data_IF_043603007271
#
_entry.id   IF_043603007271
#
_cell.length_a   1.000
_cell.length_b   1.000
_cell.length_c   1.000
_cell.angle_alpha   90.00
_cell.angle_beta   90.00
_cell.angle_gamma   90.00
#
_symmetry.space_group_name_H-M   'P 1'
#
loop_
_entity.id
_entity.type
_entity.pdbx_description
1 polymer ?
#
# COMPACT_ATOMS: atom_id res chain seq x y z
N UNK A 1 2.72 -5.58 2.76
CA UNK A 1 3.24 -5.42 4.32
C UNK A 1 2.43 -7.05 4.78
N UNK A 2 2.70 -7.65 3.74
CA UNK A 2 2.48 -9.14 4.48
C UNK A 2 3.70 -10.01 4.48
N UNK A 3 4.63 -9.62 4.28
CA UNK A 3 6.02 -10.14 3.74
C UNK A 3 6.74 -10.47 4.98
N UNK A 4 6.83 -11.66 4.79
CA UNK A 4 7.48 -12.89 6.15
C UNK A 4 6.39 -12.90 7.43
N UNK A 5 5.62 -12.09 7.17
CA UNK A 5 4.22 -12.54 8.25
C UNK A 5 3.86 -14.27 8.04
N UNK A 6 3.18 -14.71 9.52
CA UNK A 6 3.24 -16.30 9.50
C UNK A 6 1.84 -16.16 9.76
N UNK A 7 0.91 -16.76 8.49
CA UNK A 7 -0.57 -16.79 8.99
C UNK A 7 -1.28 -18.00 9.03
N UNK A 8 -1.88 -18.37 10.22
CA UNK A 8 -2.46 -19.73 10.44
C UNK A 8 -3.44 -19.66 9.78
N UNK A 9 -4.20 -20.23 8.88
CA UNK A 9 -5.41 -20.54 7.76
C UNK A 9 -6.46 -21.84 8.55
N UNK A 10 -7.07 -21.47 8.83
CA UNK A 10 -8.39 -22.16 9.64
C UNK A 10 -9.16 -22.17 8.58
N UNK A 11 -9.67 -23.65 7.60
CA UNK A 11 -10.92 -23.72 7.04
C UNK A 11 -11.85 -24.94 7.48
N UNK A 12 -12.47 -24.51 7.71
CA UNK A 12 -13.99 -25.08 8.00
C UNK A 12 -15.22 -25.68 7.11
N UNK A 13 -15.84 -26.54 7.33
CA UNK A 13 -16.87 -27.54 6.22
C UNK A 13 -17.73 -26.59 5.51
N UNK A 14 -17.78 -25.44 5.01
CA UNK A 14 -18.72 -25.07 3.62
C UNK A 14 -18.20 -25.04 2.20
N UNK A 15 -19.60 -24.76 1.64
CA UNK A 15 -18.73 -24.32 0.20
C UNK A 15 -18.17 -23.47 -0.35
N UNK A 16 -17.52 -22.83 0.67
CA UNK A 16 -16.93 -21.52 0.22
C UNK A 16 -15.35 -21.86 0.62
N UNK A 17 -15.05 -22.96 1.27
CA UNK A 17 -13.55 -23.21 1.09
C UNK A 17 -13.13 -23.57 0.19
N UNK A 18 -13.70 -23.53 -1.25
CA UNK A 18 -13.21 -23.36 -2.49
C UNK A 18 -12.32 -21.56 -2.81
N UNK A 19 -13.13 -21.44 -1.88
CA UNK A 19 -11.94 -19.87 -1.91
C UNK A 19 -11.02 -19.56 -0.99
N UNK A 20 -10.65 -20.16 -0.24
CA UNK A 20 -9.43 -20.33 0.60
C UNK A 20 -7.82 -20.79 -0.61
N UNK A 21 -8.35 -21.44 -1.51
CA UNK A 21 -7.25 -21.06 -2.15
C UNK A 21 -6.96 -20.32 -3.03
N UNK A 22 -7.85 -19.30 -3.16
CA UNK A 22 -7.42 -18.04 -3.61
C UNK A 22 -7.09 -16.94 -2.32
N UNK A 23 -7.55 -17.25 -1.17
CA UNK A 23 -6.67 -16.53 -0.36
C UNK A 23 -5.07 -17.19 -0.35
N UNK A 24 -4.83 -18.15 0.08
CA UNK A 24 -3.60 -18.79 0.54
C UNK A 24 -2.55 -18.19 -0.94
N UNK A 25 -2.97 -17.99 -2.24
CA UNK A 25 -2.79 -17.75 -3.20
C UNK A 25 -2.05 -16.45 -3.11
N UNK A 26 -2.83 -15.69 -2.79
CA UNK A 26 -2.77 -13.87 -2.40
C UNK A 26 -2.10 -13.79 -1.44
N UNK A 27 -1.99 -14.54 -0.42
CA UNK A 27 -1.08 -14.17 0.66
C UNK A 27 0.14 -14.69 0.65
N UNK A 28 0.94 -15.98 -0.26
CA UNK A 28 1.74 -15.93 -0.78
C UNK A 28 2.50 -14.56 -1.53
N UNK A 29 1.85 -14.47 -2.68
CA UNK A 29 2.20 -13.29 -3.53
C UNK A 29 2.28 -12.33 -3.11
N UNK A 30 1.96 -11.71 -1.99
CA UNK A 30 2.14 -10.98 -0.98
C UNK A 30 3.21 -11.24 0.30
N UNK A 31 4.45 -12.19 -0.35
CA UNK A 31 5.04 -12.64 0.82
C UNK A 31 5.18 -12.99 1.97
N UNK A 32 3.49 -13.78 2.34
CA UNK A 32 3.15 -14.35 3.65
C UNK A 32 4.13 -15.72 3.54
N UNK A 33 3.91 -16.58 4.92
CA UNK A 33 4.30 -17.84 5.07
C UNK A 33 2.96 -18.43 5.66
N UNK A 34 2.09 -19.00 5.29
CA UNK A 34 0.61 -19.84 5.47
C UNK A 34 0.91 -21.28 6.09
N UNK A 35 0.49 -21.50 6.99
CA UNK A 35 0.20 -23.21 7.68
C UNK A 35 -1.05 -23.49 7.82
N UNK A 36 -1.39 -24.07 7.22
CA UNK A 36 -3.33 -24.14 7.15
C UNK A 36 -3.53 -25.13 8.38
N UNK A 37 -4.63 -25.14 9.08
CA UNK A 37 -5.68 -25.81 9.98
C UNK A 37 -7.00 -25.89 9.13
N UNK A 38 -6.95 -27.51 9.01
CA UNK A 38 -8.77 -27.90 8.56
C UNK A 38 -9.28 -28.45 9.65
N UNK A 39 -10.80 -28.43 9.67
CA UNK A 39 -11.80 -29.51 10.17
C UNK A 39 -12.12 -30.49 9.71
N UNK A 40 -12.46 -31.78 10.50
CA UNK A 40 -12.86 -32.56 9.61
C UNK A 40 -13.73 -32.70 8.74
N UNK A 41 -14.77 -32.05 8.96
CA UNK A 41 -15.83 -31.22 7.90
C UNK A 41 -15.64 -30.41 6.54
N UNK A 42 -14.28 -29.95 6.84
CA UNK A 42 -13.30 -28.98 5.97
C UNK A 42 -12.90 -29.91 4.65
N UNK A 43 -12.05 -31.30 4.88
CA UNK A 43 -11.93 -31.84 4.02
C UNK A 43 -12.82 -32.26 2.94
N UNK A 44 -14.15 -32.61 3.32
CA UNK A 44 -15.20 -33.13 2.38
C UNK A 44 -15.52 -31.84 1.22
N UNK A 45 -15.18 -30.70 1.74
CA UNK A 45 -15.18 -29.53 0.62
C UNK A 45 -13.83 -29.60 -0.22
N UNK A 46 -12.99 -29.79 0.46
CA UNK A 46 -11.38 -28.90 -0.19
C UNK A 46 -10.27 -30.12 0.09
N UNK A 47 -9.04 -30.76 -0.16
CA UNK A 47 -8.78 -31.99 -0.29
C UNK A 47 -7.16 -31.47 0.60
N UNK A 48 -7.02 -32.20 1.40
CA UNK A 48 -5.40 -31.25 2.41
C UNK A 48 -4.31 -31.76 0.83
N UNK A 49 -4.30 -32.24 0.06
CA UNK A 49 -3.55 -32.23 -1.19
C UNK A 49 -3.51 -31.16 -2.08
N UNK A 50 -4.66 -30.44 -1.99
CA UNK A 50 -4.52 -29.11 -3.13
C UNK A 50 -4.24 -27.99 -2.14
N UNK A 51 -4.62 -28.27 -0.76
CA UNK A 51 -4.10 -26.90 -0.31
C UNK A 51 -2.49 -26.99 0.36
N UNK A 52 -2.20 -28.74 0.51
CA UNK A 52 -0.82 -28.39 0.84
C UNK A 52 0.25 -28.54 -0.28
N UNK A 53 -0.41 -28.71 -1.56
CA UNK A 53 0.99 -28.24 -3.14
C UNK A 53 0.44 -26.51 -2.90
N UNK A 54 -0.51 -25.58 -3.03
CA UNK A 54 -0.52 -24.44 -2.51
C UNK A 54 0.46 -23.79 -1.77
N UNK A 55 0.80 -24.31 -0.39
CA UNK A 55 1.18 -23.69 0.82
C UNK A 55 2.58 -24.03 0.81
N UNK A 56 3.11 -25.49 0.47
CA UNK A 56 4.30 -26.19 0.41
C UNK A 56 4.69 -26.63 1.76
N UNK A 57 3.53 -27.09 2.35
CA UNK A 57 3.58 -27.19 4.01
C UNK A 57 2.34 -28.40 3.68
N UNK A 58 3.14 -29.29 5.15
CA UNK A 58 1.47 -30.00 5.49
C UNK A 58 0.41 -29.67 5.99
N UNK A 59 -0.58 -30.06 5.95
CA UNK A 59 -2.13 -29.61 6.24
C UNK A 59 -2.68 -30.27 7.28
N UNK A 60 -3.00 -29.52 8.55
CA UNK A 60 -2.86 -29.89 10.00
C UNK A 60 -4.25 -30.53 9.96
N UNK A 61 -4.90 -31.26 10.67
CA UNK A 61 -6.30 -31.85 10.53
C UNK A 61 -6.14 -32.48 11.92
N UNK A 62 -5.32 -33.28 12.49
CA UNK A 62 -5.56 -33.94 13.26
C UNK A 62 -4.48 -33.74 14.41
N UNK A 63 -4.62 -34.24 15.51
CA UNK A 63 -3.74 -33.99 16.96
C UNK A 63 -2.61 -35.11 16.98
N UNK A 64 -2.95 -36.29 16.39
CA UNK A 64 -1.91 -37.42 16.22
C UNK A 64 -1.35 -37.33 14.49
N UNK A 65 -0.68 -37.11 14.25
CA UNK A 65 0.27 -37.67 12.91
C UNK A 65 0.30 -38.80 12.13
N UNK A 66 0.70 -39.87 13.14
CA UNK A 66 0.90 -41.50 13.48
C UNK A 66 0.68 -41.86 14.70
N UNK A 67 0.68 -43.23 14.76
CA UNK A 67 0.33 -44.16 15.73
C UNK A 67 1.59 -44.36 16.63
N UNK A 68 2.73 -43.62 16.49
CA UNK A 68 3.75 -43.59 17.15
C UNK A 68 4.12 -42.82 18.23
N UNK A 69 2.92 -41.99 18.47
CA UNK A 69 3.39 -40.79 19.57
C UNK A 69 3.48 -39.34 19.24
N UNK A 70 3.82 -39.38 18.25
CA UNK A 70 3.98 -38.02 17.43
C UNK A 70 3.24 -37.41 16.86
N UNK A 71 2.87 -36.07 17.48
CA UNK A 71 1.62 -35.27 17.70
C UNK A 71 1.95 -33.68 17.34
N UNK A 72 1.28 -33.12 16.18
CA UNK A 72 0.84 -31.60 15.95
C UNK A 72 0.82 -30.90 17.41
N UNK A 73 1.74 -29.58 17.74
CA UNK A 73 1.55 -28.92 18.63
C UNK A 73 0.53 -27.66 18.24
N UNK A 74 -0.79 -27.78 19.04
CA UNK A 74 -1.18 -26.69 18.74
C UNK A 74 -0.48 -25.24 19.21
N UNK A 75 -0.13 -25.27 20.63
CA UNK A 75 0.71 -24.42 21.39
C UNK A 75 1.77 -23.99 20.37
N UNK A 76 2.65 -24.83 19.61
CA UNK A 76 3.81 -24.18 18.56
C UNK A 76 2.93 -23.28 17.25
N UNK A 77 1.48 -23.62 16.91
CA UNK A 77 1.27 -23.04 16.22
C UNK A 77 0.37 -21.42 16.56
N UNK A 78 0.52 -21.75 17.84
CA UNK A 78 -0.15 -20.33 18.67
C UNK A 78 0.84 -19.41 19.04
N UNK A 79 2.17 -19.58 19.15
CA UNK A 79 3.40 -19.45 19.23
C UNK A 79 3.93 -18.83 17.79
N UNK A 80 4.04 -19.66 16.69
CA UNK A 80 4.21 -19.07 15.72
C UNK A 80 4.02 -18.07 14.88
N UNK A 81 2.61 -18.05 14.72
CA UNK A 81 1.49 -17.19 14.27
C UNK A 81 1.85 -15.75 14.48
N UNK A 82 1.53 -14.87 13.47
CA UNK A 82 1.79 -13.28 13.89
C UNK A 82 0.12 -13.14 13.58
N UNK A 83 -0.69 -13.88 12.87
CA UNK A 83 -2.30 -13.67 12.82
C UNK A 83 -2.79 -15.30 12.69
N UNK A 84 -4.10 -15.64 13.13
CA UNK A 84 -4.64 -16.64 12.70
C UNK A 84 -6.18 -16.23 12.18
N UNK A 85 -6.33 -16.70 10.80
CA UNK A 85 -7.58 -16.57 9.69
C UNK A 85 -8.69 -18.00 9.80
N UNK A 86 -9.79 -17.62 10.10
CA UNK A 86 -10.45 -18.65 10.09
C UNK A 86 -11.93 -17.94 8.75
N UNK A 87 -11.62 -18.89 7.60
CA UNK A 87 -12.13 -18.38 6.26
C UNK A 87 -12.22 -19.92 5.45
N UNK A 88 -13.42 -20.28 5.47
CA UNK A 88 -14.70 -19.98 5.85
C UNK A 88 -14.96 -20.34 7.25
N UNK A 89 -15.62 -19.50 8.24
CA UNK A 89 -15.98 -19.89 9.86
C UNK A 89 -17.47 -20.24 9.60
N UNK A 90 -17.85 -21.27 9.41
CA UNK A 90 -19.32 -22.18 10.25
C UNK A 90 -20.13 -21.77 11.09
N UNK A 91 -21.00 -21.62 11.16
CA UNK A 91 -22.14 -21.36 12.38
C UNK A 91 -21.31 -22.25 13.61
N UNK A 92 -21.53 -23.63 13.29
CA UNK A 92 -20.89 -24.58 13.83
C UNK A 92 -19.62 -24.37 15.10
N UNK A 93 -18.58 -23.92 14.25
CA UNK A 93 -17.54 -23.31 14.43
C UNK A 93 -17.45 -22.10 15.28
N UNK A 94 -18.03 -21.15 14.87
CA UNK A 94 -18.68 -19.93 15.64
C UNK A 94 -19.00 -20.27 17.25
N UNK A 95 -19.72 -21.12 17.03
CA UNK A 95 -20.66 -21.20 18.61
C UNK A 95 -19.67 -22.40 19.33
N UNK A 96 -18.88 -23.19 18.84
CA UNK A 96 -17.12 -23.73 19.07
C UNK A 96 -16.53 -22.74 20.17
N UNK A 97 -15.94 -21.37 19.18
CA UNK A 97 -15.14 -20.53 19.48
C UNK A 97 -15.85 -19.93 21.10
N UNK A 98 -16.78 -19.59 20.71
CA UNK A 98 -17.76 -18.82 21.50
C UNK A 98 -18.00 -18.99 22.83
N UNK A 99 -17.70 -20.74 23.03
CA UNK A 99 -17.93 -21.85 23.87
C UNK A 99 -16.43 -22.25 24.37
N UNK A 100 -15.61 -22.01 23.75
CA UNK A 100 -14.69 -23.14 24.20
C UNK A 100 -13.95 -24.19 23.99
N UNK A 101 -15.14 -24.87 22.84
CA UNK A 101 -15.15 -26.61 22.74
C UNK A 101 -14.43 -27.16 21.76
N UNK A 102 -12.94 -27.65 22.98
CA UNK A 102 -12.15 -28.02 21.75
C UNK A 102 -11.39 -29.21 21.63
N UNK A 103 -13.03 -29.94 20.58
CA UNK A 103 -13.66 -30.93 20.39
C UNK A 103 -12.02 -30.81 18.70
N UNK A 104 -11.41 -30.70 18.34
CA UNK A 104 -10.90 -30.70 17.04
C UNK A 104 -9.46 -29.63 17.14
N UNK A 105 -8.54 -30.01 16.21
CA UNK A 105 -6.93 -29.09 16.04
C UNK A 105 -7.53 -27.61 15.47
N UNK A 106 -9.00 -27.50 15.23
CA UNK A 106 -8.55 -25.87 14.58
C UNK A 106 -9.11 -25.04 16.01
N UNK A 107 -10.08 -25.21 16.55
CA UNK A 107 -10.38 -24.91 17.80
C UNK A 107 -9.69 -24.96 18.89
N UNK A 108 -8.98 -25.72 19.31
CA UNK A 108 -7.69 -25.77 19.91
C UNK A 108 -6.76 -25.01 19.62
N UNK A 109 -6.17 -24.82 18.30
CA UNK A 109 -5.35 -23.65 18.40
C UNK A 109 -5.84 -22.27 18.33
N UNK A 110 -6.94 -22.50 18.10
CA UNK A 110 -7.64 -21.05 18.28
C UNK A 110 -7.83 -20.90 19.95
N UNK A 111 -8.24 -21.93 21.13
CA UNK A 111 -7.95 -21.53 22.31
C UNK A 111 -6.12 -21.43 22.65
N UNK A 112 -5.89 -22.11 21.94
CA UNK A 112 -4.21 -21.18 22.40
C UNK A 112 -3.53 -20.05 21.66
N UNK A 113 -4.25 -19.81 20.86
CA UNK A 113 -3.63 -18.46 20.03
C UNK A 113 -3.12 -16.89 20.83
N UNK A 114 -2.19 -16.29 20.32
CA UNK A 114 -1.49 -15.51 21.10
C UNK A 114 -1.27 -14.00 20.04
N UNK A 115 -1.54 -14.04 18.62
CA UNK A 115 -1.74 -13.69 17.53
C UNK A 115 -3.15 -12.67 17.10
N UNK A 116 -3.44 -11.82 16.84
CA UNK A 116 -5.07 -11.49 16.73
C UNK A 116 -5.25 -12.72 16.09
N UNK A 117 -6.62 -12.90 15.93
CA UNK A 117 -7.67 -13.46 15.26
C UNK A 117 -8.98 -12.98 14.01
N UNK A 118 -8.36 -13.10 12.93
CA UNK A 118 -9.78 -12.84 11.80
C UNK A 118 -10.67 -14.15 11.70
N UNK A 119 -12.03 -13.49 11.94
CA UNK A 119 -13.23 -14.53 11.23
C UNK A 119 -13.77 -14.50 9.88
N UNK A 120 -14.30 -15.08 9.20
CA UNK A 120 -14.68 -14.43 8.06
C UNK A 120 -16.21 -16.08 8.08
N UNK A 121 -17.02 -15.17 8.33
CA UNK A 121 -18.19 -16.08 8.62
C UNK A 121 -18.54 -16.58 7.30
N UNK A 122 -19.59 -17.94 7.16
CA UNK A 122 -20.15 -18.56 5.75
C UNK A 122 -20.69 -19.52 6.52
N UNK A 123 -22.68 -18.80 6.20
CA UNK A 123 -23.56 -19.78 6.17
C UNK A 123 -24.50 -19.42 5.63
N UNK A 124 -25.67 -19.55 5.55
CA UNK A 124 -27.23 -19.57 5.12
C UNK A 124 -27.54 -18.18 5.62
N UNK A 125 -28.80 -17.32 5.05
CA UNK A 125 -29.18 -16.25 5.47
C UNK A 125 -29.94 -16.37 7.00
N UNK A 126 -31.15 -17.63 6.96
CA UNK A 126 -31.73 -17.64 7.81
C UNK A 126 -30.95 -18.11 9.43
N UNK A 127 -29.24 -19.10 8.67
CA UNK A 127 -28.71 -19.24 9.88
C UNK A 127 -27.47 -18.21 10.46
N UNK A 128 -27.26 -17.16 9.62
CA UNK A 128 -26.80 -15.38 9.93
C UNK A 128 -27.56 -15.24 10.87
N UNK A 129 -28.91 -14.69 10.64
CA UNK A 129 -29.71 -13.98 11.52
C UNK A 129 -30.44 -14.39 12.66
N UNK A 130 -30.07 -16.02 12.58
CA UNK A 130 -30.36 -16.51 14.10
C UNK A 130 -30.20 -16.03 15.15
N UNK A 131 -30.51 -15.76 16.53
CA UNK A 131 -30.07 -14.93 17.82
C UNK A 131 -28.89 -15.64 17.98
N UNK A 132 -28.92 -17.05 18.05
CA UNK A 132 -27.55 -17.76 18.81
C UNK A 132 -26.16 -17.45 17.81
N UNK A 133 -26.88 -16.94 16.61
CA UNK A 133 -25.65 -16.67 15.68
C UNK A 133 -25.07 -15.25 16.22
N UNK A 134 -26.07 -13.93 16.42
CA UNK A 134 -26.02 -13.09 16.77
C UNK A 134 -25.15 -13.44 17.91
N UNK A 135 -25.58 -13.45 18.02
CA UNK A 135 -24.89 -13.56 20.55
C UNK A 135 -23.55 -14.09 20.52
N UNK A 136 -23.06 -15.44 19.42
CA UNK A 136 -22.08 -15.72 19.21
C UNK A 136 -21.20 -14.52 18.27
N UNK A 137 -21.44 -14.12 17.42
CA UNK A 137 -20.59 -13.01 16.92
C UNK A 137 -20.18 -12.11 17.98
N UNK A 138 -20.91 -11.74 18.56
CA UNK A 138 -20.84 -10.47 19.38
C UNK A 138 -20.04 -10.69 20.77
N UNK A 139 -20.38 -12.48 21.09
CA UNK A 139 -18.98 -12.99 22.39
C UNK A 139 -17.68 -13.04 21.99
N UNK A 140 -17.67 -13.52 20.82
CA UNK A 140 -16.31 -13.82 19.91
C UNK A 140 -15.56 -12.51 20.13
N UNK A 141 -16.35 -11.32 19.17
CA UNK A 141 -15.65 -10.16 19.07
C UNK A 141 -15.31 -8.88 20.99
N UNK A 142 -16.04 -9.69 21.72
CA UNK A 142 -15.74 -9.32 22.98
C UNK A 142 -14.46 -9.72 23.54
N UNK A 143 -14.03 -10.92 22.87
CA UNK A 143 -12.93 -11.47 23.84
C UNK A 143 -11.60 -10.65 22.54
N UNK A 144 -11.81 -10.18 21.78
CA UNK A 144 -10.95 -9.30 20.68
C UNK A 144 -11.20 -9.89 19.06
N UNK A 145 -11.36 -11.01 18.86
CA UNK A 145 -11.69 -11.24 17.74
C UNK A 145 -11.69 -10.49 16.59
N UNK A 146 -11.61 -10.41 15.52
CA UNK A 146 -11.96 -9.41 14.37
C UNK A 146 -12.77 -10.10 13.29
N UNK A 147 -14.29 -9.85 13.28
CA UNK A 147 -15.03 -9.76 12.17
C UNK A 147 -14.97 -9.78 10.84
N UNK A 148 -14.84 -9.94 10.10
CA UNK A 148 -14.93 -9.86 8.69
C UNK A 148 -16.06 -10.16 8.10
N UNK A 149 -17.32 -8.90 7.90
CA UNK A 149 -18.23 -9.29 7.72
C UNK A 149 -18.81 -9.79 6.30
N UNK A 150 -19.87 -10.89 6.53
CA UNK A 150 -19.95 -11.23 5.34
C UNK A 150 -20.52 -10.71 4.03
N UNK A 151 -20.56 -10.75 2.95
CA UNK A 151 -21.00 -10.48 2.05
C UNK A 151 -22.67 -10.69 1.50
N UNK A 152 -23.18 -9.75 0.86
CA UNK A 152 -24.40 -10.16 0.50
C UNK A 152 -24.76 -10.44 -1.20
N UNK A 153 -25.59 -11.46 -1.28
CA UNK A 153 -26.04 -11.72 -2.96
C UNK A 153 -26.62 -13.42 -2.48
N UNK A 154 -25.94 -14.00 -3.99
CA UNK A 154 -26.85 -15.58 -3.61
C UNK A 154 -25.79 -16.11 -2.97
N UNK A 155 -26.32 -17.40 -2.18
CA UNK A 155 -26.07 -18.12 -1.70
C UNK A 155 -26.15 -19.69 -2.19
N UNK A 156 -25.75 -20.57 -2.01
CA UNK A 156 -25.70 -21.76 -2.72
C UNK A 156 -27.37 -22.18 -2.41
N UNK A 157 -27.84 -21.87 -1.34
CA UNK A 157 -29.54 -22.56 -1.02
C UNK A 157 -30.38 -22.32 -2.60
N UNK A 158 -30.14 -21.33 -2.72
CA UNK A 158 -30.53 -20.58 -4.08
C UNK A 158 -31.45 -19.02 -3.10
N UNK A 159 -31.44 -19.22 -2.28
CA UNK A 159 -31.79 -17.57 -1.80
C UNK A 159 -30.90 -16.61 -1.64
N UNK A 160 -30.62 -14.83 -1.26
CA UNK A 160 -30.16 -14.18 -1.58
C UNK A 160 -30.31 -13.23 -0.52
N UNK A 161 -29.26 -12.90 0.15
CA UNK A 161 -29.11 -12.14 1.49
C UNK A 161 -27.86 -11.93 1.73
N UNK A 162 -27.88 -12.00 2.67
CA UNK A 162 -26.08 -11.53 3.68
C UNK A 162 -26.06 -13.18 4.40
N UNK A 163 -24.86 -13.41 4.17
CA UNK A 163 -24.06 -14.57 4.92
C UNK A 163 -23.37 -15.31 4.13
N UNK A 164 -22.97 -15.22 2.83
CA UNK A 164 -21.77 -15.46 2.05
C UNK A 164 -20.07 -14.89 2.54
N UNK A 165 -19.59 -15.06 2.49
CA UNK A 165 -18.13 -15.24 3.01
C UNK A 165 -17.84 -14.43 1.65
N UNK A 166 -16.91 -13.12 2.10
CA UNK A 166 -16.36 -12.13 1.62
C UNK A 166 -15.41 -12.64 0.56
N UNK A 167 -15.43 -11.74 -0.24
CA UNK A 167 -14.18 -11.64 -1.55
C UNK A 167 -12.43 -12.04 -1.18
N UNK A 168 -12.06 -13.03 -1.62
CA UNK A 168 -10.41 -13.59 -1.00
C UNK A 168 -9.68 -12.32 -0.77
N UNK A 169 -10.08 -11.62 -1.57
CA UNK A 169 -9.21 -10.10 -1.84
C UNK A 169 -9.74 -9.17 -0.91
N UNK A 170 -10.39 -8.80 -0.34
CA UNK A 170 -11.24 -8.32 0.42
C UNK A 170 -10.57 -8.45 2.14
N UNK A 171 -10.78 -10.06 2.27
CA UNK A 171 -10.65 -10.91 3.30
C UNK A 171 -8.71 -10.00 3.74
N UNK A 172 -7.54 -10.44 2.43
CA UNK A 172 -6.63 -10.36 2.83
C UNK A 172 -6.01 -9.03 2.88
N UNK A 173 -6.91 -7.68 2.32
CA UNK A 173 -7.00 -6.44 2.53
C UNK A 173 -6.95 -5.73 4.13
N UNK A 174 -8.19 -6.77 4.71
CA UNK A 174 -8.50 -6.90 5.79
C UNK A 174 -7.30 -7.18 7.07
N UNK A 175 -6.52 -8.54 6.56
CA UNK A 175 -5.53 -8.45 7.75
C UNK A 175 -4.44 -7.49 7.16
N UNK A 176 -3.82 -7.19 5.88
CA UNK A 176 -3.38 -6.04 5.85
C UNK A 176 -3.35 -4.77 6.61
N UNK A 177 -4.69 -4.22 6.42
CA UNK A 177 -4.88 -3.18 7.53
C UNK A 177 -4.57 -3.22 8.41
N UNK A 178 -4.93 -4.17 9.25
CA UNK A 178 -4.64 -4.44 10.69
C UNK A 178 -3.08 -4.63 10.52
N UNK A 179 -2.12 -5.36 10.23
CA UNK A 179 -0.65 -5.11 10.60
C UNK A 179 -0.60 -4.06 9.63
N UNK A 180 -1.04 -2.92 9.19
CA UNK A 180 -0.23 -1.93 9.15
C UNK A 180 -0.83 -0.61 10.71
N UNK A 181 -1.63 -0.84 10.71
CA UNK A 181 -2.80 -0.31 12.29
C UNK A 181 -1.73 -0.74 13.35
N UNK A 182 -1.47 -2.13 13.34
CA UNK A 182 -0.53 -2.57 14.82
C UNK A 182 0.40 -3.04 14.24
N UNK A 183 1.60 -2.26 13.95
CA UNK A 183 2.83 -2.84 13.88
C UNK A 183 3.41 -3.87 15.00
N UNK A 184 4.29 -5.26 14.96
CA UNK A 184 4.79 -5.73 15.73
C UNK A 184 5.53 -5.63 16.19
N UNK A 185 5.66 -5.38 17.62
CA UNK A 185 6.53 -5.09 18.44
C UNK A 185 8.58 -5.52 17.59
N UNK A 186 8.73 -5.96 16.77
CA UNK A 186 9.83 -6.31 16.33
C UNK A 186 9.98 -5.64 14.73
N UNK A 187 8.76 -5.03 14.28
CA UNK A 187 8.97 -4.02 13.52
C UNK A 187 9.01 -2.61 13.98
N UNK A 188 9.26 -1.79 14.33
CA UNK A 188 9.85 0.10 14.46
C UNK A 188 8.90 0.27 13.99
N UNK A 189 7.59 1.21 14.42
CA UNK A 189 6.53 2.16 13.58
C UNK A 189 7.58 2.29 13.20
N UNK A 190 6.70 2.29 11.76
CA UNK A 190 6.81 3.71 10.69
C UNK A 190 7.09 5.08 11.33
N UNK A 191 8.07 6.12 11.02
CA UNK A 191 7.74 7.01 11.46
C UNK A 191 7.13 8.33 10.26
N UNK A 192 6.80 7.44 9.77
CA UNK A 192 5.46 8.07 8.68
C UNK A 192 4.17 7.68 9.34
N UNK A 193 3.94 6.70 10.14
CA UNK A 193 2.77 6.46 10.51
C UNK A 193 2.01 7.66 11.13
N UNK A 194 0.43 7.75 10.43
CA UNK A 194 -0.18 8.96 10.52
C UNK A 194 0.20 10.48 10.53
N UNK A 195 1.57 10.36 9.97
CA UNK A 195 2.06 11.92 9.04
C UNK A 195 1.32 12.12 7.76
N UNK A 196 1.36 13.20 7.37
CA UNK A 196 0.50 14.18 6.55
C UNK A 196 1.73 14.35 5.46
N UNK A 197 1.73 13.49 4.32
CA UNK A 197 2.80 13.54 3.01
C UNK A 197 1.93 14.17 2.25
N UNK A 198 3.05 14.87 1.51
CA UNK A 198 2.37 16.00 0.13
C UNK A 198 3.71 15.00 -0.82
N UNK A 199 2.95 14.96 -2.07
CA UNK A 199 3.86 14.33 -3.32
C UNK A 199 3.26 15.02 -4.30
N UNK A 200 4.10 15.70 -5.49
CA UNK A 200 3.88 16.55 -6.38
C UNK A 200 4.52 15.29 -7.53
N UNK A 201 3.94 15.06 -8.83
CA UNK A 201 3.83 13.91 -9.70
C UNK A 201 3.78 14.18 -11.17
N UNK A 202 4.12 13.74 -11.88
CA UNK A 202 3.94 13.81 -13.46
C UNK A 202 4.26 15.43 -14.04
N UNK A 203 4.36 15.48 -15.32
CA UNK A 203 4.87 16.62 -15.69
C UNK A 203 3.67 17.50 -15.61
N UNK A 204 3.82 19.31 -15.76
CA UNK A 204 2.94 20.48 -16.18
C UNK A 204 2.72 20.27 -17.63
N UNK A 205 1.60 21.02 -17.99
CA UNK A 205 1.30 21.39 -19.34
C UNK A 205 1.05 22.62 -19.12
N UNK A 206 1.85 23.38 -20.08
CA UNK A 206 1.90 24.98 -19.98
C UNK A 206 1.50 25.44 -21.48
N UNK A 207 -0.32 25.80 -22.00
CA UNK A 207 -1.03 26.25 -22.77
C UNK A 207 -0.79 27.11 -23.69
N UNK A 208 -0.08 26.92 -25.25
CA UNK A 208 0.04 27.40 -26.20
C UNK A 208 -1.55 28.34 -26.61
N UNK A 209 -1.99 27.16 -27.10
CA UNK A 209 -3.66 27.33 -27.62
C UNK A 209 -4.60 25.97 -26.74
N UNK A 210 -5.95 26.12 -27.02
CA UNK A 210 -6.22 25.10 -26.75
C UNK A 210 -5.75 23.68 -26.97
N UNK A 211 -4.93 23.36 -27.94
CA UNK A 211 -4.63 22.34 -28.79
C UNK A 211 -3.05 21.42 -28.37
N UNK A 212 -2.26 22.40 -28.20
CA UNK A 212 -0.82 22.66 -27.53
C UNK A 212 -0.22 23.22 -26.43
N UNK A 213 0.75 22.76 -26.15
CA UNK A 213 1.05 22.99 -24.70
C UNK A 213 2.96 22.34 -24.83
N UNK A 214 3.32 23.39 -24.04
CA UNK A 214 4.82 23.32 -23.29
C UNK A 214 4.66 22.20 -22.45
N UNK A 215 5.64 21.41 -22.23
CA UNK A 215 5.80 20.56 -21.11
C UNK A 215 7.06 19.38 -20.91
N UNK A 216 7.28 18.93 -19.78
CA UNK A 216 8.12 17.65 -19.84
C UNK A 216 7.71 16.28 -20.29
N UNK A 217 8.60 15.17 -20.25
CA UNK A 217 8.68 14.05 -21.09
C UNK A 217 8.16 13.31 -19.94
N UNK A 218 8.05 13.59 -18.21
CA UNK A 218 7.78 12.54 -17.39
C UNK A 218 5.96 11.74 -17.19
N UNK A 219 6.68 10.82 -17.15
CA UNK A 219 5.36 9.77 -17.10
C UNK A 219 4.82 9.93 -16.04
N UNK A 220 5.18 10.13 -14.60
CA UNK A 220 4.63 10.13 -13.12
C UNK A 220 5.12 8.96 -12.36
N UNK A 221 5.78 8.04 -13.02
CA UNK A 221 6.04 6.33 -12.10
C UNK A 221 6.29 6.84 -10.94
N UNK A 222 7.50 7.71 -10.76
CA UNK A 222 7.96 7.99 -9.71
C UNK A 222 7.39 8.74 -8.95
N UNK A 223 6.35 9.11 -9.03
CA UNK A 223 6.03 9.98 -7.89
C UNK A 223 5.25 9.56 -7.23
N UNK A 224 3.95 8.82 -8.28
CA UNK A 224 3.03 7.44 -7.95
C UNK A 224 3.56 6.20 -7.11
N UNK A 225 4.91 5.67 -7.01
CA UNK A 225 5.77 4.85 -6.30
C UNK A 225 5.92 5.33 -4.81
N UNK A 226 6.41 6.59 -5.14
CA UNK A 226 6.67 7.12 -3.69
C UNK A 226 5.41 7.39 -2.62
N UNK A 227 4.08 7.69 -3.64
CA UNK A 227 2.75 7.93 -2.78
C UNK A 227 2.15 6.55 -2.08
N UNK A 228 2.52 5.43 -3.21
CA UNK A 228 2.31 4.18 -2.58
C UNK A 228 2.87 3.62 -1.29
N UNK A 229 4.40 3.83 -1.38
CA UNK A 229 5.36 3.38 -0.17
C UNK A 229 4.65 4.39 0.97
N UNK A 230 4.64 5.29 0.66
CA UNK A 230 4.21 6.19 1.88
C UNK A 230 3.11 5.43 2.60
N UNK A 231 1.64 5.62 1.74
CA UNK A 231 0.68 5.14 2.03
C UNK A 231 0.97 3.82 2.52
N UNK A 232 1.91 2.68 2.30
CA UNK A 232 1.88 1.50 2.51
C UNK A 232 2.16 1.73 4.10
N UNK A 233 3.35 2.51 4.59
CA UNK A 233 3.93 2.94 5.51
C UNK A 233 3.04 3.55 6.48
N UNK A 234 1.25 4.01 6.04
CA UNK A 234 0.60 4.49 6.76
C UNK A 234 0.33 6.08 7.43
N UNK A 235 1.25 6.52 6.32
CA UNK A 235 1.29 7.52 6.03
C UNK A 235 -0.38 8.28 5.77
N UNK A 236 -0.65 9.33 5.35
CA UNK A 236 -1.96 10.28 4.99
C UNK A 236 -1.24 10.84 4.26
N UNK A 237 -1.20 10.33 2.40
CA UNK A 237 -0.93 10.40 1.33
C UNK A 237 -1.65 12.10 0.83
N UNK A 238 -1.52 13.20 0.24
CA UNK A 238 -1.93 13.76 -1.02
C UNK A 238 -1.14 14.10 -1.80
N UNK A 239 -1.45 13.39 -3.09
CA UNK A 239 -0.81 13.34 -4.15
C UNK A 239 -1.32 14.36 -4.77
N UNK A 240 -0.77 15.82 -5.82
CA UNK A 240 -0.95 16.60 -6.76
C UNK A 240 -0.20 16.02 -8.06
N UNK A 241 -0.96 15.63 -8.84
CA UNK A 241 -0.64 14.88 -10.14
C UNK A 241 -1.46 15.55 -11.45
N UNK A 242 0.00 15.93 -12.21
CA UNK A 242 0.03 16.62 -13.45
C UNK A 242 -0.32 15.33 -14.37
N UNK A 243 -1.32 15.89 -15.96
CA UNK A 243 -1.06 14.98 -16.62
C UNK A 243 -1.00 13.56 -17.35
N UNK A 244 -1.37 12.51 -16.56
CA UNK A 244 -0.85 11.27 -16.35
C UNK A 244 -2.02 10.36 -16.87
N UNK A 245 -1.47 8.71 -16.63
CA UNK A 245 -2.70 7.95 -17.49
C UNK A 245 -2.47 6.71 -16.16
N UNK A 246 -1.71 7.26 -14.97
CA UNK A 246 -1.52 6.51 -13.60
C UNK A 246 -2.57 6.84 -12.74
N UNK A 247 -2.68 5.57 -12.19
CA UNK A 247 -3.74 5.57 -10.87
C UNK A 247 -3.48 5.21 -9.60
N UNK A 248 -3.96 5.94 -9.09
CA UNK A 248 -3.82 5.97 -7.44
C UNK A 248 -4.34 5.01 -6.48
N UNK A 249 -3.97 3.97 -5.03
CA UNK A 249 -4.74 3.62 -4.49
C UNK A 249 -5.94 4.43 -3.61
N UNK A 250 -6.71 3.72 -3.41
CA UNK A 250 -7.95 4.63 -2.58
C UNK A 250 -7.75 5.03 -0.95
N UNK A 251 -6.70 4.76 -0.87
CA UNK A 251 -5.68 5.40 0.45
C UNK A 251 -4.91 6.83 0.18
N UNK A 252 -4.93 7.12 -1.10
CA UNK A 252 -4.28 7.86 -1.19
C UNK A 252 -5.19 9.25 -2.25
N UNK A 253 -5.29 10.45 -1.26
CA UNK A 253 -6.29 11.77 -1.78
C UNK A 253 -5.48 12.20 -3.18
N UNK A 254 -5.87 11.62 -3.93
CA UNK A 254 -5.43 12.55 -5.52
C UNK A 254 -6.05 13.96 -5.88
N UNK A 255 -5.32 14.55 -6.21
CA UNK A 255 -5.55 16.32 -6.57
C UNK A 255 -5.23 16.19 -7.81
N UNK A 256 -5.72 16.23 -9.00
CA UNK A 256 -5.69 16.23 -10.51
C UNK A 256 -5.38 17.74 -11.17
N UNK A 257 -4.38 18.60 -11.77
CA UNK A 257 -4.26 19.51 -12.44
C UNK A 257 -3.55 19.68 -13.29
N UNK A 258 -3.28 20.37 -14.26
CA UNK A 258 -2.85 20.73 -15.85
C UNK A 258 -1.38 21.20 -15.85
N UNK A 259 -1.53 22.76 -15.26
CA UNK A 259 -0.63 23.57 -14.99
C UNK A 259 0.40 23.78 -13.83
N UNK A 260 1.59 24.03 -14.24
CA UNK A 260 2.75 24.70 -13.11
C UNK A 260 1.87 25.24 -11.62
N UNK A 261 1.02 26.84 -12.16
CA UNK A 261 0.09 27.51 -11.24
C UNK A 261 -0.54 26.68 -10.80
N UNK A 262 -1.42 25.50 -10.74
CA UNK A 262 -2.45 24.75 -10.34
C UNK A 262 -1.72 24.04 -9.71
N UNK A 263 -0.69 23.12 -9.83
CA UNK A 263 0.32 22.34 -9.28
C UNK A 263 0.99 23.32 -7.86
N UNK A 264 1.19 24.69 -7.72
CA UNK A 264 1.55 25.37 -7.24
C UNK A 264 0.47 25.30 -6.06
N UNK A 265 -0.95 25.94 -6.49
CA UNK A 265 -1.84 26.22 -5.84
C UNK A 265 -2.62 25.40 -4.91
N UNK A 266 -2.35 24.00 -5.43
CA UNK A 266 -2.72 22.64 -4.44
C UNK A 266 -1.87 22.08 -3.95
N UNK A 267 0.19 22.20 -4.22
CA UNK A 267 0.16 22.03 -3.35
C UNK A 267 1.13 23.09 -1.96
N UNK A 268 0.80 24.13 -2.35
CA UNK A 268 0.91 25.45 -1.62
C UNK A 268 -0.55 24.80 -0.31
N UNK A 269 -1.46 24.64 -0.35
CA UNK A 269 -2.70 23.95 0.03
C UNK A 269 -2.35 23.20 1.08
N UNK A 270 -1.80 22.48 0.61
CA UNK A 270 -1.56 20.80 1.07
C UNK A 270 -0.54 21.12 2.30
N UNK A 271 0.81 21.73 1.93
CA UNK A 271 2.00 22.05 2.77
C UNK A 271 1.74 22.33 4.03
N UNK A 272 0.55 23.35 4.35
CA UNK A 272 0.37 24.15 5.30
C UNK A 272 0.17 22.87 6.76
N UNK A 273 -0.49 21.79 6.08
CA UNK A 273 -0.81 20.54 7.34
C UNK A 273 0.45 19.71 7.13
N UNK A 274 1.13 19.54 5.69
CA UNK A 274 1.85 18.31 5.73
C UNK A 274 3.23 17.68 6.48
N UNK A 275 3.45 17.49 7.25
CA UNK A 275 4.70 16.80 7.50
C UNK A 275 6.07 16.90 6.91
N UNK A 276 5.60 16.12 5.82
CA UNK A 276 6.55 15.81 4.72
C UNK A 276 6.35 16.33 3.21
N UNK A 277 7.04 17.11 2.55
CA UNK A 277 6.78 17.12 0.99
C UNK A 277 8.01 16.75 0.25
N UNK A 278 7.34 16.12 -1.00
CA UNK A 278 8.34 15.43 -1.84
C UNK A 278 7.78 16.14 -3.16
N UNK A 279 8.72 16.87 -3.96
CA UNK A 279 8.48 17.47 -4.96
C UNK A 279 9.03 16.65 -6.07
N UNK A 280 8.23 15.77 -6.50
CA UNK A 280 8.96 14.80 -7.84
C UNK A 280 8.54 15.19 -9.44
N UNK A 281 7.35 15.90 -9.08
CA UNK A 281 6.76 16.78 -10.68
C UNK A 281 8.01 17.26 -11.49
N UNK A 282 7.81 17.10 -12.90
CA UNK A 282 8.80 17.68 -14.02
C UNK A 282 7.65 18.97 -14.21
N UNK A 283 7.67 19.91 -13.46
CA UNK A 283 7.08 21.35 -13.59
C UNK A 283 7.97 21.95 -15.07
N UNK A 284 7.63 22.52 -15.73
CA UNK A 284 7.44 23.18 -16.92
C UNK A 284 8.19 24.62 -16.39
N UNK A 285 9.74 25.07 -16.96
CA UNK A 285 10.34 26.22 -16.16
C UNK A 285 9.85 27.30 -17.07
N UNK A 286 9.20 27.69 -18.28
CA UNK A 286 8.93 28.70 -19.03
C UNK A 286 7.00 27.86 -19.24
N UNK A 287 6.37 29.69 -19.71
CA UNK A 287 5.24 29.26 -20.22
C UNK A 287 5.05 30.34 -21.04
N UNK A 288 4.33 29.95 -22.23
CA UNK A 288 3.61 31.11 -22.70
C UNK A 288 3.16 32.66 -22.39
N UNK A 289 3.61 33.76 -22.74
CA UNK A 289 2.89 35.25 -21.81
C UNK A 289 1.63 35.78 -22.21
N UNK A 290 1.32 34.85 -23.35
CA UNK A 290 -0.16 35.06 -23.90
C UNK A 290 -0.64 33.55 -24.10
N UNK A 291 -1.60 33.28 -23.67
CA UNK A 291 -2.68 31.92 -24.05
C UNK A 291 -3.42 32.16 -24.90
N UNK A 292 -3.23 31.55 -26.16
CA UNK A 292 -4.62 31.89 -27.33
C UNK A 292 -5.70 31.06 -26.70
N UNK A 293 -6.81 32.09 -26.78
CA UNK A 293 -7.93 31.37 -26.69
C UNK A 293 -8.66 30.20 -27.59
N UNK A 294 -8.14 30.21 -28.61
CA UNK A 294 -8.16 29.81 -30.63
C UNK A 294 -6.91 28.79 -30.64
N UNK A 295 -7.14 27.87 -31.41
CA UNK A 295 -6.52 27.20 -32.20
C UNK A 295 -5.85 28.09 -32.86
N UNK A 296 -4.76 28.55 -33.20
CA UNK A 296 -3.76 29.19 -34.00
C UNK A 296 -3.85 28.46 -35.34
N UNK A 297 -4.09 29.08 -36.58
CA UNK A 297 -3.73 29.15 -37.53
C UNK A 297 -2.58 28.32 -37.94
N UNK A 298 -1.90 28.00 -39.07
CA UNK A 298 -0.92 27.43 -39.85
C UNK A 298 -0.75 28.88 -40.57
N UNK A 299 0.46 29.80 -40.42
CA UNK A 299 0.50 30.57 -41.18
C UNK A 299 1.84 30.29 -41.84
N UNK A 300 1.98 30.78 -42.96
CA UNK A 300 3.29 30.79 -43.62
C UNK A 300 4.26 31.26 -43.31
N UNK A 301 5.52 31.39 -42.92
CA UNK A 301 6.98 31.26 -41.74
C UNK A 301 6.85 30.20 -40.42
N UNK A 302 7.69 31.28 -39.84
CA UNK A 302 8.46 30.86 -38.34
C UNK A 302 6.92 31.83 -37.57
N UNK A 303 7.17 31.09 -36.96
CA UNK A 303 5.96 31.36 -35.22
C UNK A 303 6.82 31.59 -34.07
N UNK A 304 6.95 32.76 -33.53
CA UNK A 304 7.63 33.48 -32.21
C UNK A 304 6.08 33.19 -31.38
N UNK A 305 6.78 32.28 -30.09
CA UNK A 305 6.42 32.63 -28.65
C UNK A 305 7.18 33.36 -28.16
N UNK A 306 6.50 34.56 -27.53
CA UNK A 306 7.29 34.96 -25.85
C UNK A 306 6.87 34.04 -24.98
N UNK A 307 7.81 33.62 -24.36
CA UNK A 307 7.84 33.03 -23.12
C UNK A 307 8.31 33.65 -21.47
N UNK A 308 7.53 33.29 -20.19
CA UNK A 308 7.82 33.57 -19.05
C UNK A 308 8.28 32.61 -18.15
N UNK A 309 9.30 33.11 -17.05
CA UNK A 309 9.23 31.99 -16.00
C UNK A 309 7.94 31.66 -15.36
N UNK A 310 7.87 29.99 -14.82
CA UNK A 310 6.96 29.39 -14.15
C UNK A 310 7.44 30.01 -12.75
N UNK A 311 6.68 29.77 -12.14
CA UNK A 311 7.13 29.87 -10.36
C UNK A 311 7.60 28.39 -10.12
N UNK A 312 8.50 28.74 -9.17
CA UNK A 312 9.21 27.74 -8.29
C UNK A 312 8.75 27.32 -7.58
N UNK A 313 7.61 26.15 -7.35
CA UNK A 313 6.87 25.53 -6.65
C UNK A 313 7.98 25.07 -5.23
N UNK A 314 9.22 24.34 -5.62
CA UNK A 314 10.12 23.94 -4.61
C UNK A 314 10.70 25.43 -3.79
N UNK A 315 11.06 26.73 -4.39
CA UNK A 315 11.71 27.82 -3.69
C UNK A 315 10.08 28.51 -2.83
N UNK A 316 9.42 28.35 -3.35
CA UNK A 316 8.10 29.07 -2.87
C UNK A 316 7.98 28.52 -1.36
N UNK A 317 7.65 27.21 -1.14
CA UNK A 317 7.71 25.91 -0.09
C UNK A 317 8.82 26.10 0.78
N UNK A 318 10.13 26.58 -0.04
CA UNK A 318 10.94 26.44 0.82
C UNK A 318 11.39 27.70 1.88
N UNK A 319 10.37 29.12 1.49
CA UNK A 319 10.43 30.10 1.79
C UNK A 319 9.52 29.64 3.27
N UNK A 320 8.59 28.96 3.38
CA UNK A 320 7.29 28.95 3.98
C UNK A 320 7.36 27.63 5.02
N UNK A 321 8.80 26.60 4.74
CA UNK A 321 8.99 25.64 5.43
C UNK A 321 9.08 26.15 7.10
N UNK A 322 8.57 24.85 7.85
CA UNK A 322 8.81 25.36 9.45
C UNK A 322 10.05 24.26 9.45
N UNK A 323 10.59 24.33 10.95
CA UNK A 323 11.61 23.77 11.27
C UNK A 323 11.34 22.23 11.43
N UNK A 324 9.89 21.69 11.98
CA UNK A 324 9.29 20.25 11.77
C UNK A 324 9.29 19.58 10.30
N UNK A 325 8.73 20.35 9.71
CA UNK A 325 8.83 20.12 8.00
C UNK A 325 9.80 20.11 7.46
N UNK A 326 9.77 18.56 6.44
CA UNK A 326 10.59 17.95 5.82
C UNK A 326 10.21 18.20 4.34
N UNK A 327 11.24 18.94 3.27
CA UNK A 327 11.02 19.25 2.02
C UNK A 327 12.40 18.58 1.43
N UNK A 328 11.68 17.76 0.57
CA UNK A 328 12.49 17.06 -0.72
C UNK A 328 12.52 17.28 -1.87
N UNK A 329 13.77 17.13 -2.75
CA UNK A 329 13.63 17.99 -4.27
C UNK A 329 13.97 16.91 -4.87
N UNK A 330 13.80 17.26 -6.67
CA UNK A 330 14.38 16.31 -7.18
C UNK A 330 15.09 16.96 -8.55
N UNK A 331 16.04 16.77 -8.63
CA UNK A 331 16.80 17.29 -9.67
C UNK A 331 17.30 15.73 -10.84
N UNK A 332 16.98 16.81 -12.36
CA UNK A 332 17.46 15.97 -13.50
C UNK A 332 18.85 16.68 -13.57
N UNK A 333 20.04 15.99 -14.20
CA UNK A 333 20.92 16.82 -14.26
C UNK A 333 21.73 16.50 -15.48
N UNK A 334 22.69 16.85 -16.61
CA UNK A 334 23.12 16.59 -17.47
C UNK A 334 25.11 16.81 -17.59
N UNK A 335 25.18 17.67 -16.44
CA UNK A 335 26.53 17.94 -16.31
C UNK A 335 26.61 18.44 -14.99
N UNK A 336 27.70 18.80 -14.27
CA UNK A 336 28.21 18.80 -12.88
C UNK A 336 27.01 18.99 -12.15
N UNK A 337 26.63 17.97 -11.98
CA UNK A 337 25.36 17.12 -11.48
C UNK A 337 25.15 17.34 -10.40
N UNK A 338 26.57 16.94 -9.52
CA UNK A 338 26.37 17.33 -8.28
C UNK A 338 26.56 18.65 -7.45
N UNK A 339 27.23 19.64 -8.08
CA UNK A 339 27.30 21.13 -7.71
C UNK A 339 26.21 21.45 -7.84
N UNK A 340 25.46 21.29 -8.96
CA UNK A 340 24.10 21.67 -9.43
C UNK A 340 22.84 21.25 -8.28
N UNK A 341 22.94 20.03 -7.82
CA UNK A 341 22.14 19.70 -6.50
C UNK A 341 22.71 20.17 -5.79
N UNK A 342 23.80 20.27 -4.87
CA UNK A 342 23.78 21.29 -3.88
C UNK A 342 23.38 22.53 -3.61
N UNK A 343 23.41 23.41 -4.78
CA UNK A 343 23.41 24.75 -5.50
C UNK A 343 21.55 25.01 -5.11
N UNK A 344 20.74 23.94 -5.70
CA UNK A 344 19.60 23.57 -5.53
C UNK A 344 18.97 23.42 -4.07
N UNK A 345 19.83 22.24 -3.38
CA UNK A 345 19.44 22.07 -2.48
C UNK A 345 19.15 23.40 -1.34
N UNK A 346 20.55 24.28 -1.18
CA UNK A 346 20.76 25.60 -0.51
C UNK A 346 19.44 26.51 -1.05
N UNK A 347 19.71 26.93 -2.34
CA UNK A 347 18.60 27.73 -2.70
C UNK A 347 16.99 27.36 -2.47
N UNK A 348 16.92 26.49 -2.29
CA UNK A 348 15.34 26.12 -2.20
C UNK A 348 14.88 25.68 -0.97
N UNK A 349 16.19 25.48 0.22
CA UNK A 349 16.00 25.65 1.64
C UNK A 349 15.25 23.81 1.74
N UNK A 350 15.68 22.94 1.05
CA UNK A 350 15.29 21.16 0.90
C UNK A 350 16.45 20.59 2.21
N UNK A 351 15.63 19.91 2.19
CA UNK A 351 16.25 19.05 3.59
C UNK A 351 17.39 17.79 2.74
N UNK A 352 16.80 17.52 1.88
CA UNK A 352 17.52 16.65 0.81
C UNK A 352 17.20 16.61 -0.42
N UNK A 353 17.94 16.63 -1.59
CA UNK A 353 17.85 16.04 -3.14
C UNK A 353 17.99 15.20 -3.55
N UNK A 354 17.26 13.67 -4.30
CA UNK A 354 17.11 13.12 -5.15
C UNK A 354 17.83 13.55 -6.32
N UNK A 355 18.52 12.92 -6.67
CA UNK A 355 19.68 13.54 -7.89
C UNK A 355 19.72 12.42 -9.15
N UNK A 356 18.93 12.29 -10.42
CA UNK A 356 19.01 11.36 -11.52
C UNK A 356 19.81 11.96 -12.29
N UNK A 357 20.87 10.57 -13.21
CA UNK A 357 21.49 11.33 -13.83
C UNK A 357 21.28 10.79 -15.37
N UNK A 358 21.17 11.73 -16.22
CA UNK A 358 20.90 11.79 -17.50
C UNK A 358 21.64 10.64 -18.57
N UNK A 359 23.28 10.74 -17.51
CA UNK A 359 24.27 10.09 -18.17
C UNK A 359 23.72 8.10 -18.08
N UNK A 360 22.91 7.42 -17.30
CA UNK A 360 22.80 6.40 -17.26
C UNK A 360 21.98 5.95 -17.81
N UNK A 361 21.97 5.29 -18.96
CA UNK A 361 21.03 4.81 -20.05
C UNK A 361 20.08 4.17 -19.56
N UNK A 362 19.15 4.01 -19.95
CA UNK A 362 17.75 3.27 -19.29
C UNK A 362 16.68 3.48 -17.96
N UNK A 363 17.22 5.20 -17.55
CA UNK A 363 17.16 5.61 -16.01
C UNK A 363 16.54 6.36 -15.93
N UNK A 364 16.41 7.02 -16.97
CA UNK A 364 15.40 8.06 -17.05
C UNK A 364 13.94 8.68 -17.32
N UNK A 365 13.52 9.48 -18.11
CA UNK A 365 11.76 9.14 -18.74
C UNK A 365 11.17 7.88 -18.87
N UNK A 366 10.18 7.51 -18.73
CA UNK A 366 9.62 6.38 -19.44
C UNK A 366 9.97 4.92 -19.01
N UNK A 367 10.86 4.74 -18.39
CA UNK A 367 11.32 3.81 -18.65
C UNK A 367 11.03 3.31 -16.83
N UNK A 368 11.30 1.98 -16.33
CA UNK A 368 10.33 1.13 -14.91
C UNK A 368 11.65 1.17 -14.06
N UNK A 369 12.92 1.55 -14.20
CA UNK A 369 13.96 1.34 -13.66
C UNK A 369 14.28 3.02 -12.94
N UNK A 370 15.40 3.00 -12.05
CA UNK A 370 15.87 3.99 -11.50
C UNK A 370 16.77 4.06 -11.27
N UNK A 371 18.01 4.99 -11.36
CA UNK A 371 19.43 4.86 -10.81
C UNK A 371 19.25 6.48 -9.67
N UNK A 372 19.59 6.61 -8.85
CA UNK A 372 19.60 7.50 -7.42
C UNK A 372 20.83 8.12 -6.85
N UNK A 373 21.32 9.06 -6.63
CA UNK A 373 21.78 9.74 -5.76
C UNK A 373 21.04 10.80 -4.62
N UNK A 374 20.67 10.31 -3.48
CA UNK A 374 20.67 11.18 -2.20
C UNK A 374 21.69 12.15 -1.63
N UNK A 375 21.33 13.26 -1.61
CA UNK A 375 22.33 14.46 -1.23
C UNK A 375 21.76 15.06 -0.09
N UNK A 376 22.20 15.55 0.88
CA UNK A 376 22.20 16.45 2.03
C UNK A 376 23.03 17.11 2.22
N UNK A 377 22.65 17.92 3.51
CA UNK A 377 23.60 19.25 3.56
C UNK A 377 25.34 18.58 4.25
N UNK A 378 25.18 17.58 4.49
CA UNK A 378 26.45 16.43 5.34
C UNK A 378 26.60 15.30 4.86
N UNK A 379 25.91 14.68 3.52
CA UNK A 379 25.74 13.24 3.00
C UNK A 379 25.62 13.28 1.39
N UNK A 380 26.32 12.13 1.02
CA UNK A 380 26.13 11.66 -0.88
C UNK A 380 26.07 10.55 -0.49
N UNK A 381 24.50 9.86 -0.81
CA UNK A 381 24.67 8.31 -1.05
C UNK A 381 23.96 8.27 -2.26
N UNK A 382 25.19 7.02 -3.04
CA UNK A 382 24.81 6.60 -4.64
C UNK A 382 24.00 5.20 -4.35
N UNK A 383 22.97 4.88 -5.58
CA UNK A 383 22.44 3.34 -5.14
C UNK A 383 22.24 2.99 -6.61
N UNK A 384 22.14 2.02 -6.89
CA UNK A 384 22.27 0.78 -7.71
C UNK A 384 21.20 1.51 -8.79
N UNK A 385 21.31 0.90 -10.11
CA UNK A 385 20.18 0.86 -10.95
C UNK A 385 18.90 -0.33 -10.22
N UNK A 386 17.86 0.06 -9.96
CA UNK A 386 16.62 -0.85 -10.13
C UNK A 386 15.36 -0.33 -10.17
N UNK A 387 14.08 -1.20 -10.25
CA UNK A 387 12.94 -0.51 -10.21
C UNK A 387 12.22 0.40 -9.70
N UNK A 388 11.90 1.55 -9.78
CA UNK A 388 10.96 2.55 -9.50
C UNK A 388 10.70 2.41 -7.86
N UNK A 389 9.54 1.32 -7.83
CA UNK A 389 9.12 0.71 -6.31
C UNK A 389 10.28 0.65 -5.47
N UNK A 390 11.56 -0.08 -5.66
CA UNK A 390 12.30 -0.18 -5.02
C UNK A 390 13.03 1.20 -4.54
N UNK A 391 13.69 1.41 -5.51
CA UNK A 391 14.15 3.21 -5.20
C UNK A 391 13.03 4.03 -4.34
N UNK A 392 11.99 3.82 -4.37
CA UNK A 392 10.86 4.63 -3.67
C UNK A 392 11.12 4.14 -2.62
N UNK A 393 11.45 2.99 -1.77
CA UNK A 393 11.48 2.40 -0.57
C UNK A 393 12.95 3.16 -0.27
N UNK A 394 14.23 3.50 -1.02
CA UNK A 394 15.62 4.16 -0.15
C UNK A 394 15.39 4.89 -0.06
N UNK A 395 14.34 6.04 -0.94
CA UNK A 395 13.93 7.43 -0.59
C UNK A 395 13.00 7.66 0.53
N UNK A 396 12.14 6.84 0.65
CA UNK A 396 11.07 6.87 1.98
C UNK A 396 11.73 6.24 2.92
N UNK A 397 12.92 5.53 3.44
CA UNK A 397 14.22 4.92 4.29
C UNK A 397 14.76 6.44 4.90
N UNK A 398 15.38 7.10 3.84
CA UNK A 398 15.71 8.27 4.12
C UNK A 398 14.86 9.07 4.66
N UNK A 399 13.81 9.89 4.06
CA UNK A 399 12.90 10.59 4.90
C UNK A 399 12.13 10.01 6.14
N UNK A 400 12.46 8.48 6.50
CA UNK A 400 11.92 8.22 7.96
C UNK A 400 13.84 8.54 9.18
N UNK A 401 15.02 8.39 8.16
CA UNK A 401 15.84 8.78 8.95
C UNK A 401 16.15 10.27 9.43
N UNK A 402 15.33 11.02 8.12
CA UNK A 402 15.83 12.58 8.70
C UNK A 402 14.39 13.03 9.61
N UNK A 403 13.46 12.30 9.75
CA UNK A 403 12.20 12.61 10.74
C UNK A 403 12.80 12.34 11.76
N UNK A 404 13.57 11.32 12.16
CA UNK A 404 14.03 10.61 13.01
C UNK A 404 15.13 11.86 13.85
N UNK A 405 16.01 12.28 12.74
CA UNK A 405 17.06 13.42 13.01
C UNK A 405 16.14 15.03 13.71
N UNK A 406 14.96 15.20 13.53
CA UNK A 406 14.65 16.33 13.90
C UNK A 406 13.85 16.61 14.84
N UNK A 407 13.38 15.51 15.51
CA UNK A 407 12.77 15.26 16.97
C UNK A 407 13.76 15.13 18.25
#
# INVERSE_FOLDING_TARGET
MLKGKKIVLGITGSIAAYKACLIIRTLIKKGAEVQVVITPSGKEFITPVTLSALTQKPVVSEFFSQKDGSWHSHVDLGLWADAMLIAPCTASTLGKMANGIADNMLITTYLSMKAPVFVAPAMDLDMYQHPTTAANIQKIESFGNIIIEPGSGFLASGLEGKGRMEEPEAIVEALENYFITHPTNSETISNLFGKEVLITAGPTFEKIDPVRFIGNYSSGKMGFALAEECAKRGAKVTLVAGPVALSASKRIERIDVESGEEMYHAANKAFKTADVAILCAAVADYKPLNEAKEKMKHSEGNMQLELISTRDIAAELGKQKTAQQLLVGFALETHNEEFHAKEKLKKKNLDFIVLNSMRNEGTTFKTDDNQINIISATENKAFEKKPKTLVAKDIIDEVEAQLQRKK
#
